data_IF_784569048960
#
_entry.id   IF_784569048960
#
_cell.length_a   1.000
_cell.length_b   1.000
_cell.length_c   1.000
_cell.angle_alpha   90.00
_cell.angle_beta   90.00
_cell.angle_gamma   90.00
#
_symmetry.space_group_name_H-M   'P 1'
#
loop_
_entity.id
_entity.type
_entity.pdbx_description
1 polymer ?
#
# COMPACT_ATOMS: atom_id res chain seq x y z
N UNK A 1 -24.84 7.43 -8.52
CA UNK A 1 -23.60 6.35 -9.38
C UNK A 1 -22.36 7.66 -9.94
N UNK A 2 -23.02 8.64 -10.47
CA UNK A 2 -22.17 9.92 -11.21
C UNK A 2 -21.36 10.38 -10.30
N UNK A 3 -21.44 10.96 -9.05
CA UNK A 3 -21.30 10.97 -8.12
C UNK A 3 -20.00 10.83 -7.48
N UNK A 4 -20.03 9.23 -7.59
CA UNK A 4 -18.93 8.80 -7.01
C UNK A 4 -17.85 8.01 -7.91
N UNK A 5 -17.84 8.19 -9.06
CA UNK A 5 -16.87 7.88 -10.02
C UNK A 5 -15.80 8.92 -10.05
N UNK A 6 -15.65 9.60 -9.55
CA UNK A 6 -14.17 10.48 -9.60
C UNK A 6 -13.93 9.92 -8.13
N UNK A 7 -14.36 9.63 -7.10
CA UNK A 7 -13.66 9.40 -6.13
C UNK A 7 -13.18 7.58 -6.43
N UNK A 8 -14.42 7.02 -6.92
CA UNK A 8 -14.05 5.48 -7.27
C UNK A 8 -12.44 5.47 -8.01
N UNK A 9 -12.47 6.02 -9.59
CA UNK A 9 -11.31 6.23 -10.16
C UNK A 9 -10.21 6.52 -9.67
N UNK A 10 -10.30 7.41 -8.56
CA UNK A 10 -9.23 8.52 -8.36
C UNK A 10 -8.36 7.26 -7.06
N UNK A 11 -9.33 6.70 -6.62
CA UNK A 11 -8.83 5.38 -5.53
C UNK A 11 -7.82 4.41 -6.62
N UNK A 12 -8.89 4.20 -6.99
CA UNK A 12 -8.49 3.18 -7.94
C UNK A 12 -6.91 3.44 -8.68
N UNK A 13 -6.89 4.56 -9.11
CA UNK A 13 -5.28 5.04 -9.52
C UNK A 13 -4.46 5.33 -8.71
N UNK A 14 -4.55 5.59 -7.48
CA UNK A 14 -3.72 6.19 -6.27
C UNK A 14 -3.04 4.48 -6.38
N UNK A 15 -4.28 3.26 -6.37
CA UNK A 15 -3.85 1.93 -5.96
C UNK A 15 -2.93 0.87 -6.83
N UNK A 16 -2.88 1.46 -7.98
CA UNK A 16 -2.49 1.10 -9.10
C UNK A 16 -1.71 1.78 -9.76
N UNK A 17 -1.89 3.17 -9.99
CA UNK A 17 -0.91 3.71 -11.02
C UNK A 17 -0.89 3.48 -12.52
N UNK A 18 -2.26 2.78 -12.92
CA UNK A 18 -2.37 2.53 -14.24
C UNK A 18 -3.70 2.80 -14.71
N UNK A 19 -3.84 3.95 -15.81
CA UNK A 19 -5.07 4.25 -15.99
C UNK A 19 -5.74 3.43 -16.66
N UNK A 20 -5.59 2.26 -17.42
CA UNK A 20 -6.07 1.23 -17.78
C UNK A 20 -6.96 0.34 -16.71
N UNK A 21 -5.85 -0.15 -16.15
CA UNK A 21 -6.43 -1.15 -14.55
C UNK A 21 -7.82 0.10 -13.99
N UNK A 22 -7.45 1.35 -13.49
CA UNK A 22 -8.59 2.37 -12.84
C UNK A 22 -9.57 2.65 -13.96
N UNK A 23 -9.63 2.13 -14.93
CA UNK A 23 -10.49 2.40 -15.90
C UNK A 23 -11.86 1.02 -15.62
N UNK A 24 -10.99 0.03 -15.89
CA UNK A 24 -11.81 -1.67 -15.92
C UNK A 24 -12.29 -1.10 -14.40
N UNK A 25 -11.31 -0.83 -12.92
CA UNK A 25 -11.76 -1.87 -12.19
C UNK A 25 -13.15 -0.78 -11.72
N UNK A 26 -12.87 0.84 -12.23
CA UNK A 26 -14.23 1.49 -11.90
C UNK A 26 -15.22 1.13 -12.67
N UNK A 27 -15.58 0.33 -13.83
CA UNK A 27 -16.54 0.42 -14.53
C UNK A 27 -17.20 -1.00 -13.73
N UNK A 28 -16.36 -2.13 -13.42
CA UNK A 28 -16.46 -3.36 -12.65
C UNK A 28 -17.52 -2.76 -11.75
N UNK A 29 -16.62 -2.01 -10.43
CA UNK A 29 -17.23 -2.15 -8.71
C UNK A 29 -18.53 -0.98 -9.32
N UNK A 30 -18.78 -0.02 -10.56
CA UNK A 30 -19.89 0.71 -10.42
C UNK A 30 -20.89 -0.05 -11.14
N UNK A 31 -20.45 -1.04 -11.81
CA UNK A 31 -21.57 -1.71 -12.88
C UNK A 31 -22.04 -2.45 -11.43
N UNK A 32 -21.56 -3.25 -10.78
CA UNK A 32 -21.83 -4.10 -9.71
C UNK A 32 -22.38 -4.12 -8.64
N UNK A 33 -22.57 -2.46 -8.52
CA UNK A 33 -23.28 -2.10 -7.29
C UNK A 33 -23.59 -0.25 -7.56
N UNK A 34 -24.54 -0.28 -9.06
CA UNK A 34 -25.26 1.14 -9.19
C UNK A 34 -25.33 2.10 -8.29
N UNK A 35 -25.97 1.61 -7.32
CA UNK A 35 -26.86 2.45 -6.14
C UNK A 35 -25.85 1.98 -4.80
N UNK A 36 -24.59 1.85 -4.48
CA UNK A 36 -23.79 1.56 -3.45
C UNK A 36 -23.53 2.63 -2.94
N UNK A 37 -23.03 2.48 -1.67
CA UNK A 37 -22.39 3.29 -0.92
C UNK A 37 -21.18 3.47 -1.31
N UNK A 38 -20.52 5.16 -1.39
CA UNK A 38 -19.49 5.37 -2.26
C UNK A 38 -18.24 5.06 -1.65
N UNK A 39 -18.50 5.00 -0.02
CA UNK A 39 -17.31 4.27 0.42
C UNK A 39 -16.94 2.70 0.41
N UNK A 40 -18.27 2.14 0.11
CA UNK A 40 -17.79 0.83 -0.24
C UNK A 40 -17.60 0.38 -1.29
N UNK A 41 -17.66 1.35 -2.09
CA UNK A 41 -17.29 1.51 -3.88
C UNK A 41 -15.93 1.61 -3.62
N UNK A 42 -15.22 2.95 -2.89
CA UNK A 42 -14.10 2.85 -3.02
C UNK A 42 -13.37 1.54 -2.28
N UNK A 43 -13.56 1.12 -1.07
CA UNK A 43 -13.22 -0.23 -0.74
C UNK A 43 -13.03 -0.99 -1.98
N UNK A 44 -13.84 -1.52 -2.57
CA UNK A 44 -13.93 -2.13 -3.74
C UNK A 44 -12.80 -1.93 -5.09
N UNK A 45 -12.46 -1.02 -5.12
CA UNK A 45 -12.04 -0.43 -6.30
C UNK A 45 -10.58 -0.64 -5.89
N UNK A 46 -10.14 -0.17 -4.41
CA UNK A 46 -9.14 -0.18 -3.76
C UNK A 46 -8.30 -1.61 -3.81
N UNK A 47 -9.48 -2.54 -3.40
CA UNK A 47 -8.76 -3.62 -3.30
C UNK A 47 -8.77 -4.62 -4.70
N UNK A 48 -9.55 -4.37 -5.67
CA UNK A 48 -9.02 -4.79 -6.94
C UNK A 48 -7.95 -4.59 -7.57
N UNK A 49 -8.19 -2.60 -7.65
CA UNK A 49 -6.60 -2.59 -8.13
C UNK A 49 -5.58 -2.90 -7.69
N UNK A 50 -5.77 -3.38 -6.22
CA UNK A 50 -4.08 -3.80 -6.05
C UNK A 50 -3.96 -5.12 -6.52
N UNK A 51 -5.39 -6.11 -6.32
CA UNK A 51 -5.32 -7.51 -6.54
C UNK A 51 -4.94 -7.46 -7.61
N UNK A 52 -5.22 -6.69 -8.66
CA UNK A 52 -4.76 -6.54 -10.60
C UNK A 52 -3.72 -6.27 -10.73
N UNK A 53 -3.16 -5.07 -10.40
CA UNK A 53 -1.72 -4.31 -10.80
C UNK A 53 -1.83 -3.19 -9.56
N UNK A 54 -0.86 -3.87 -8.55
CA UNK A 54 -0.52 -3.01 -7.17
C UNK A 54 0.13 -1.73 -7.76
N UNK A 55 0.51 -0.58 -7.43
CA UNK A 55 1.19 0.59 -7.59
C UNK A 55 2.46 0.15 -7.01
N UNK A 56 3.52 0.45 -7.29
CA UNK A 56 4.98 0.13 -7.13
C UNK A 56 5.47 -0.38 -5.57
N UNK A 57 5.14 0.96 -4.95
CA UNK A 57 5.26 0.99 -3.65
C UNK A 57 4.36 -0.17 -2.68
N UNK A 58 3.16 -0.22 -3.34
CA UNK A 58 2.31 -1.34 -2.55
C UNK A 58 2.78 -3.16 -3.23
N UNK A 59 3.13 -3.13 -4.24
CA UNK A 59 3.72 -4.07 -5.12
C UNK A 59 5.11 -4.82 -4.37
N UNK A 60 5.95 -3.74 -3.08
CA UNK A 60 7.02 -4.60 -2.57
C UNK A 60 6.57 -5.09 -1.26
N UNK A 61 5.13 -5.20 -0.65
CA UNK A 61 4.81 -5.40 0.62
C UNK A 61 4.02 -7.09 0.29
N UNK A 62 3.97 -7.77 1.19
CA UNK A 62 3.62 -8.98 1.36
C UNK A 62 1.70 -8.46 1.09
N UNK A 63 1.03 -9.74 0.05
CA UNK A 63 -0.58 -8.92 -0.26
C UNK A 63 -1.05 -8.73 1.09
N UNK A 64 -1.03 -9.45 1.89
CA UNK A 64 -2.15 -8.90 3.08
C UNK A 64 -1.61 -7.53 3.63
N UNK A 65 -0.35 -7.10 3.58
CA UNK A 65 0.32 -5.94 4.02
C UNK A 65 -0.52 -4.92 3.45
N UNK A 66 -0.72 -5.01 2.00
CA UNK A 66 -0.35 -4.21 0.84
C UNK A 66 -2.23 -3.54 0.94
N UNK A 67 -2.87 -5.11 0.58
CA UNK A 67 -4.33 -4.94 0.97
C UNK A 67 -4.61 -3.99 2.08
N UNK A 68 -4.05 -3.98 3.71
CA UNK A 68 -4.66 -3.29 4.72
C UNK A 68 -3.80 -1.56 4.75
N UNK A 69 -2.63 -2.09 4.14
CA UNK A 69 -2.01 -0.15 4.01
C UNK A 69 -3.25 0.57 3.10
N UNK A 70 -3.20 -0.50 1.78
CA UNK A 70 -4.19 0.75 0.38
C UNK A 70 -5.13 0.62 1.05
N UNK A 71 -6.61 -0.12 2.39
CA UNK A 71 -7.31 0.12 2.46
C UNK A 71 -7.27 1.68 3.43
N UNK A 72 -6.34 1.46 4.33
CA UNK A 72 -6.42 2.75 5.35
C UNK A 72 -6.02 3.78 4.63
N UNK A 73 -5.16 4.06 3.62
CA UNK A 73 -3.99 5.07 3.33
C UNK A 73 -5.31 5.72 2.04
N UNK A 74 -5.83 4.90 1.22
CA UNK A 74 -6.42 5.11 0.15
C UNK A 74 -7.91 4.88 0.01
N UNK A 75 -8.43 4.36 0.65
CA UNK A 75 -10.16 4.30 1.26
C UNK A 75 -10.20 4.82 2.68
N UNK A 76 -9.10 5.16 3.43
CA UNK A 76 -9.93 5.70 4.73
C UNK A 76 -10.51 5.12 5.82
N UNK A 77 -9.91 3.67 5.35
CA UNK A 77 -11.34 2.51 6.49
C UNK A 77 -10.55 2.48 7.96
N UNK A 78 -11.40 2.23 8.76
CA UNK A 78 -10.88 1.79 10.04
C UNK A 78 -10.26 0.54 10.00
N UNK A 79 -9.04 0.55 11.07
CA UNK A 79 -8.89 -0.83 11.56
C UNK A 79 -10.29 -1.85 11.59
N UNK A 80 -11.31 -1.53 12.50
CA UNK A 80 -12.41 -2.13 12.83
C UNK A 80 -12.91 -2.49 11.07
N UNK A 81 -13.12 -1.28 10.14
CA UNK A 81 -13.90 -2.02 9.24
C UNK A 81 -13.09 -2.56 8.29
N UNK A 82 -11.35 -2.40 8.40
CA UNK A 82 -10.61 -3.52 7.52
C UNK A 82 -10.26 -4.86 7.97
N UNK A 83 -10.91 -5.10 9.01
CA UNK A 83 -10.85 -6.16 9.68
C UNK A 83 -12.15 -6.99 8.99
N UNK A 84 -13.44 -6.39 8.92
CA UNK A 84 -14.21 -6.80 8.80
C UNK A 84 -14.15 -7.05 7.04
N UNK A 85 -13.71 -6.53 6.10
CA UNK A 85 -13.82 -6.44 4.98
C UNK A 85 -12.69 -7.55 4.49
N UNK A 86 -11.29 -7.52 5.28
CA UNK A 86 -10.55 -8.88 4.59
C UNK A 86 -10.93 -10.13 5.61
N UNK A 87 -12.11 -10.31 6.59
CA UNK A 87 -11.98 -11.42 7.43
C UNK A 87 -10.99 -11.47 8.40
N UNK A 88 -10.08 -10.37 9.29
CA UNK A 88 -9.36 -10.93 9.45
C UNK A 88 -9.66 -10.05 11.39
N UNK A 89 -8.90 -10.45 12.20
CA UNK A 89 -8.79 -9.78 13.73
C UNK A 89 -8.20 -8.93 13.72
N UNK A 90 -8.93 -7.77 14.49
CA UNK A 90 -8.31 -6.15 14.26
C UNK A 90 -7.15 -6.09 14.73
N UNK A 91 -6.47 -7.12 15.59
CA UNK A 91 -5.01 -7.15 16.02
C UNK A 91 -4.73 -7.75 15.01
N UNK A 92 -4.66 -8.18 13.81
CA UNK A 92 -3.67 -8.66 13.07
C UNK A 92 -3.86 -7.62 12.24
N UNK A 93 -4.72 -6.95 12.09
CA UNK A 93 -4.95 -5.86 11.00
C UNK A 93 -3.57 -4.93 11.49
N UNK A 94 -4.10 -4.82 12.89
CA UNK A 94 -2.91 -3.65 13.57
C UNK A 94 -1.49 -3.59 12.94
N UNK A 95 -1.08 -5.27 13.42
CA UNK A 95 0.26 -6.11 12.83
C UNK A 95 0.50 -6.05 11.12
N UNK A 96 -0.24 -6.14 10.76
CA UNK A 96 -0.02 -5.75 9.61
C UNK A 96 0.14 -4.44 9.09
N UNK A 97 -0.53 -3.81 9.73
CA UNK A 97 -0.51 -2.10 9.54
C UNK A 97 0.98 -1.56 9.95
N UNK A 98 1.64 -1.93 11.33
CA UNK A 98 2.48 -1.64 11.45
C UNK A 98 3.91 -2.39 10.43
N UNK A 99 3.59 -3.36 9.84
CA UNK A 99 4.91 -3.89 9.05
C UNK A 99 4.94 -3.14 7.84
N UNK A 100 3.79 -3.19 7.23
CA UNK A 100 3.78 -2.61 6.23
C UNK A 100 3.78 -0.77 6.45
N UNK A 101 3.49 -0.53 7.13
CA UNK A 101 4.24 1.25 7.22
C UNK A 101 5.80 1.02 7.34
N UNK A 102 6.50 -0.13 8.10
CA UNK A 102 7.81 0.04 8.63
C UNK A 102 8.37 -0.02 7.26
N UNK A 103 7.60 -1.17 6.42
CA UNK A 103 8.25 -1.45 5.07
C UNK A 103 8.46 -0.27 4.21
N UNK A 104 7.21 0.49 4.39
CA UNK A 104 7.50 1.74 3.44
C UNK A 104 8.43 2.59 3.90
N UNK A 105 8.15 2.82 5.46
CA UNK A 105 9.43 4.14 5.77
C UNK A 105 10.79 3.32 5.54
N UNK A 106 11.43 2.21 5.61
CA UNK A 106 12.41 1.83 5.34
C UNK A 106 12.76 1.50 4.01
N UNK A 107 12.22 1.55 2.61
CA UNK A 107 11.88 1.74 1.25
C UNK A 107 12.28 3.21 0.86
N UNK A 108 11.84 3.95 1.48
CA UNK A 108 12.19 5.61 0.99
C UNK A 108 13.29 6.26 2.53
N UNK A 109 13.73 5.36 3.47
CA UNK A 109 14.70 6.25 3.82
C UNK A 109 15.81 5.25 3.84
N UNK A 110 16.20 4.10 3.89
CA UNK A 110 16.98 3.52 3.90
C UNK A 110 18.26 3.74 2.74
N UNK A 111 18.07 3.91 1.61
CA UNK A 111 19.32 4.06 0.40
C UNK A 111 19.60 5.23 0.73
N UNK A 112 19.47 5.73 1.86
CA UNK A 112 20.14 7.60 2.68
C UNK A 112 20.92 7.10 3.26
N UNK A 113 21.70 6.30 3.23
CA UNK A 113 22.86 6.55 4.64
C UNK A 113 23.98 6.05 4.13
N UNK A 114 23.89 5.89 4.19
CA UNK A 114 24.38 5.92 4.58
C UNK A 114 25.11 5.35 4.70
N UNK A 115 25.35 5.17 5.01
CA UNK A 115 26.44 4.77 4.81
C UNK A 115 27.12 4.77 5.52
N UNK A 116 27.03 4.46 5.91
CA UNK A 116 27.87 4.42 6.15
C UNK A 116 28.80 4.22 6.27
N UNK A 117 29.05 4.56 6.46
CA UNK A 117 29.52 4.28 6.59
C UNK A 117 30.45 4.34 6.62
N UNK A 118 30.97 4.66 6.40
CA UNK A 118 31.31 4.21 6.43
C UNK A 118 32.03 4.52 6.71
N UNK A 119 32.50 4.05 7.12
CA UNK A 119 32.58 4.38 7.51
C UNK A 119 32.77 3.73 7.81
N UNK A 120 34.26 4.20 8.57
CA UNK A 120 33.59 4.06 8.47
C UNK A 120 34.55 3.77 8.08
N UNK A 121 34.71 3.77 9.18
CA UNK A 121 33.86 3.69 8.86
C UNK A 121 34.74 2.86 8.36
N UNK A 122 34.90 2.91 8.40
CA UNK A 122 35.13 2.66 8.70
C UNK A 122 35.40 1.74 8.29
N UNK A 123 35.87 2.25 9.22
CA UNK A 123 35.81 1.85 8.62
C UNK A 123 36.99 1.23 8.38
N UNK A 124 36.97 1.45 8.63
CA UNK A 124 37.23 0.75 8.41
C UNK A 124 38.13 0.49 7.83
N UNK A 125 37.81 0.59 8.70
CA UNK A 125 38.44 -0.30 8.17
C UNK A 125 39.08 -0.30 8.00
N UNK A 126 38.99 -0.60 8.27
CA UNK A 126 39.26 -0.86 7.92
C UNK A 126 40.05 -0.67 7.99
N UNK A 127 40.09 -1.48 8.52
CA UNK A 127 39.83 -1.44 7.77
C UNK A 127 40.35 -2.13 7.74
N UNK A 128 40.48 -2.30 8.05
CA UNK A 128 40.31 -2.60 8.22
C UNK A 128 40.56 -2.52 7.73
N UNK A 129 41.68 -2.74 8.06
CA UNK A 129 41.09 -2.84 7.87
C UNK A 129 41.44 -2.60 7.79
N UNK A 130 41.83 -3.10 8.25
CA UNK A 130 41.10 -2.81 7.42
C UNK A 130 41.59 -2.81 7.55
N UNK A 131 41.25 -3.32 7.72
CA UNK A 131 40.85 -2.97 7.34
C UNK A 131 41.12 -3.24 7.27
N UNK A 132 41.56 -3.88 7.83
CA UNK A 132 41.24 -3.34 7.36
C UNK A 132 41.28 -3.76 7.09
N UNK A 133 41.65 -3.88 7.50
CA UNK A 133 41.08 -4.14 6.99
C UNK A 133 41.04 -3.88 6.62
#
# INVERSE_FOLDING_TARGET
MLAALPRVYGAAMAASSDAGVAEQVTERVLLADPGGDSGVLVERAVLLAVRTSPDEGLARMREQEREVIALARLAGATTTRIAAVLALEPKAVRALMTSGLRALVNRDGAPRTPPPRPGCGSGASPGHAAHAS
#
